data_IF_193483255120
#
_entry.id   IF_193483255120
#
_cell.length_a   1.000
_cell.length_b   1.000
_cell.length_c   1.000
_cell.angle_alpha   90.00
_cell.angle_beta   90.00
_cell.angle_gamma   90.00
#
_symmetry.space_group_name_H-M   'P 1'
#
loop_
_entity.id
_entity.type
_entity.pdbx_description
1 polymer ?
#
# COMPACT_ATOMS: atom_id res chain seq x y z
N UNK A 1 -53.93 -20.98 59.73
CA UNK A 1 -53.08 -19.43 59.23
C UNK A 1 -51.39 -19.20 59.27
N UNK A 2 -51.31 -19.75 58.12
CA UNK A 2 -49.16 -19.40 57.63
C UNK A 2 -49.71 -19.61 56.46
N UNK A 3 -48.70 -17.89 55.80
CA UNK A 3 -48.49 -18.14 54.59
C UNK A 3 -46.96 -17.85 55.10
N UNK A 4 -46.70 -19.28 54.26
CA UNK A 4 -45.29 -19.33 54.14
C UNK A 4 -45.23 -18.60 52.48
N UNK A 5 -44.60 -17.80 52.50
CA UNK A 5 -43.84 -16.72 51.21
C UNK A 5 -42.78 -17.04 50.90
N UNK A 6 -42.85 -17.04 49.04
CA UNK A 6 -41.59 -17.48 48.54
C UNK A 6 -41.10 -16.36 48.51
N UNK A 7 -39.67 -16.10 48.86
CA UNK A 7 -39.07 -15.40 47.96
C UNK A 7 -37.59 -15.55 47.47
N UNK A 8 -37.69 -16.52 46.11
CA UNK A 8 -36.71 -17.05 45.87
C UNK A 8 -36.54 -16.82 44.58
N UNK A 9 -37.80 -16.54 43.47
CA UNK A 9 -37.72 -15.80 42.15
C UNK A 9 -37.30 -14.21 41.93
N UNK A 10 -37.84 -13.82 42.79
CA UNK A 10 -37.65 -12.06 42.56
C UNK A 10 -36.04 -11.76 43.10
N UNK A 11 -34.99 -12.80 43.88
CA UNK A 11 -33.63 -12.66 44.19
C UNK A 11 -33.11 -12.88 43.12
N UNK A 12 -33.46 -13.92 42.30
CA UNK A 12 -32.85 -14.81 41.29
C UNK A 12 -32.76 -13.54 39.84
N UNK A 13 -33.65 -12.97 39.49
CA UNK A 13 -34.13 -12.05 39.01
C UNK A 13 -33.15 -10.44 39.05
N UNK A 14 -33.25 -10.20 40.80
CA UNK A 14 -32.32 -8.94 40.78
C UNK A 14 -30.85 -9.40 41.08
N UNK A 15 -30.52 -11.04 40.71
CA UNK A 15 -28.84 -11.14 41.05
C UNK A 15 -28.59 -11.02 39.47
N UNK A 16 -29.15 -11.66 38.89
CA UNK A 16 -29.26 -11.17 36.87
C UNK A 16 -29.09 -10.23 36.48
N UNK A 17 -30.07 -9.05 37.06
CA UNK A 17 -29.83 -7.63 36.33
C UNK A 17 -28.48 -6.92 37.01
N UNK A 18 -28.38 -7.37 38.43
CA UNK A 18 -26.80 -6.50 38.87
C UNK A 18 -24.93 -7.60 37.65
N UNK A 19 -25.79 -8.26 37.35
CA UNK A 19 -24.82 -9.74 36.03
C UNK A 19 -24.74 -8.74 35.47
N UNK A 20 -25.74 -8.63 34.90
CA UNK A 20 -25.84 -8.23 33.71
C UNK A 20 -25.27 -6.54 33.37
N UNK A 21 -25.90 -5.98 34.48
CA UNK A 21 -24.84 -4.30 34.60
C UNK A 21 -23.66 -4.41 34.96
N UNK A 22 -22.89 -5.49 35.58
CA UNK A 22 -21.41 -5.30 35.95
C UNK A 22 -20.88 -6.04 34.47
N UNK A 23 -21.44 -6.92 33.32
CA UNK A 23 -21.16 -7.24 32.05
C UNK A 23 -21.23 -5.99 31.31
N UNK A 24 -22.02 -4.65 31.11
CA UNK A 24 -22.08 -4.28 30.34
C UNK A 24 -21.18 -2.75 31.14
N UNK A 25 -20.88 -2.76 32.05
CA UNK A 25 -19.89 -1.75 33.10
C UNK A 25 -18.69 -2.18 32.56
N UNK A 26 -18.34 -3.45 32.52
CA UNK A 26 -16.80 -4.06 32.24
C UNK A 26 -17.03 -3.88 30.73
N UNK A 27 -17.95 -4.19 29.50
CA UNK A 27 -17.97 -3.89 28.47
C UNK A 27 -17.57 -2.55 27.85
N UNK A 28 -18.27 -1.77 28.92
CA UNK A 28 -17.78 -0.11 28.70
C UNK A 28 -16.62 0.54 29.08
N UNK A 29 -15.95 -0.10 30.14
CA UNK A 29 -14.90 0.27 30.37
C UNK A 29 -13.70 -0.26 29.65
N UNK A 30 -13.60 -1.54 29.05
CA UNK A 30 -13.14 -1.91 28.31
C UNK A 30 -13.23 -1.23 27.03
N UNK A 31 -14.20 -0.90 26.27
CA UNK A 31 -14.63 -0.71 24.84
C UNK A 31 -14.41 1.30 24.64
N UNK A 32 -15.19 2.00 25.52
CA UNK A 32 -15.01 3.05 25.32
C UNK A 32 -13.88 3.95 26.38
N UNK A 33 -12.88 3.51 27.22
CA UNK A 33 -11.82 4.19 28.25
C UNK A 33 -10.93 3.51 27.42
N UNK A 34 -10.83 2.30 26.81
CA UNK A 34 -9.75 2.08 25.96
C UNK A 34 -8.91 2.47 24.72
N UNK A 35 -9.96 3.31 24.25
CA UNK A 35 -10.17 3.96 23.01
C UNK A 35 -9.34 5.17 23.55
N UNK A 36 -9.53 5.96 25.06
CA UNK A 36 -9.21 7.05 25.29
C UNK A 36 -7.79 7.33 25.11
N UNK A 37 -7.00 6.14 25.27
CA UNK A 37 -5.32 5.99 24.99
C UNK A 37 -4.58 6.45 23.80
N UNK A 38 -5.23 7.87 23.31
CA UNK A 38 -4.39 7.63 22.22
C UNK A 38 -2.96 8.32 22.40
N UNK A 39 -2.13 7.75 22.13
CA UNK A 39 -0.77 7.77 22.20
C UNK A 39 -0.64 9.50 21.72
N UNK A 40 -0.23 10.39 22.09
CA UNK A 40 0.12 11.73 21.70
C UNK A 40 0.63 11.42 20.77
N UNK A 41 1.16 12.29 19.27
CA UNK A 41 1.54 12.18 18.47
C UNK A 41 3.01 13.07 18.86
N UNK A 42 4.28 12.24 19.15
CA UNK A 42 5.53 12.63 19.03
C UNK A 42 5.65 14.28 18.86
N UNK A 43 6.46 14.38 20.21
CA UNK A 43 6.34 15.81 19.98
C UNK A 43 7.80 16.32 19.40
N UNK A 44 7.83 17.68 18.92
CA UNK A 44 9.11 18.07 17.87
C UNK A 44 10.55 17.38 18.33
N UNK A 45 10.70 17.35 19.89
CA UNK A 45 11.78 17.42 20.28
C UNK A 45 11.73 15.85 20.37
N UNK A 46 11.33 15.11 20.18
CA UNK A 46 11.19 13.20 20.11
C UNK A 46 11.87 13.12 19.00
N UNK A 47 11.45 13.81 17.71
CA UNK A 47 11.44 13.42 15.68
C UNK A 47 13.14 14.52 16.11
N UNK A 48 13.69 15.33 16.21
CA UNK A 48 14.62 16.24 16.61
C UNK A 48 16.29 15.33 17.16
N UNK A 49 15.59 14.16 18.28
CA UNK A 49 16.11 13.49 18.87
C UNK A 49 17.03 12.16 17.93
N UNK A 50 16.14 11.60 17.18
CA UNK A 50 16.12 10.61 16.30
C UNK A 50 16.90 11.13 15.28
N UNK A 51 16.81 12.30 15.03
CA UNK A 51 17.81 12.64 13.76
C UNK A 51 18.92 12.47 13.63
N UNK A 52 19.60 12.47 14.61
CA UNK A 52 21.06 12.60 15.46
C UNK A 52 22.13 11.58 14.66
N UNK A 53 21.24 10.21 14.60
CA UNK A 53 22.09 9.05 14.28
C UNK A 53 22.40 8.83 12.70
N UNK A 54 22.46 9.96 11.83
CA UNK A 54 22.35 9.66 10.16
C UNK A 54 23.66 10.38 10.16
N UNK A 55 24.93 9.51 10.47
CA UNK A 55 26.38 9.57 10.21
C UNK A 55 26.35 10.80 8.46
N UNK A 56 26.80 11.61 8.21
CA UNK A 56 26.75 12.83 6.96
C UNK A 56 27.92 11.52 6.46
N UNK A 57 27.47 11.30 5.44
CA UNK A 57 28.39 10.38 4.50
C UNK A 57 29.29 11.65 3.38
N UNK A 58 30.58 11.85 3.72
CA UNK A 58 31.48 13.44 2.98
C UNK A 58 31.30 12.31 1.64
N UNK A 59 31.11 13.31 0.70
CA UNK A 59 31.21 13.11 -0.44
C UNK A 59 32.30 13.47 -1.34
N UNK A 60 33.30 12.85 -1.61
CA UNK A 60 34.37 13.20 -2.03
C UNK A 60 33.93 13.44 -3.42
N UNK A 61 34.80 14.80 -4.00
CA UNK A 61 34.60 15.26 -5.16
C UNK A 61 35.47 14.16 -6.65
N UNK A 62 34.70 14.72 -7.47
CA UNK A 62 34.97 14.56 -9.28
C UNK A 62 35.58 15.11 -9.67
N UNK A 63 37.15 14.66 -10.02
CA UNK A 63 37.91 15.06 -10.67
C UNK A 63 37.56 15.10 -11.97
N UNK A 64 37.56 16.35 -12.73
CA UNK A 64 37.84 16.78 -14.04
C UNK A 64 37.98 16.14 -15.39
N UNK A 65 36.68 16.32 -16.21
CA UNK A 65 36.89 16.43 -17.72
C UNK A 65 37.89 17.03 -18.36
N UNK A 66 38.41 16.45 -19.52
CA UNK A 66 37.38 16.60 -20.72
C UNK A 66 37.99 15.78 -21.92
N UNK A 67 36.77 15.82 -22.68
CA UNK A 67 37.29 15.87 -24.36
C UNK A 67 36.06 14.72 -24.77
N UNK A 68 35.50 15.18 -25.50
CA UNK A 68 34.59 14.71 -26.86
C UNK A 68 35.72 14.84 -27.81
N UNK A 69 35.46 14.56 -29.32
CA UNK A 69 34.90 14.99 -30.56
C UNK A 69 34.25 13.68 -31.05
N UNK A 70 32.96 14.07 -31.63
CA UNK A 70 32.50 13.35 -32.57
C UNK A 70 32.86 14.44 -33.54
N UNK A 71 32.33 13.74 -35.26
CA UNK A 71 31.36 13.17 -35.86
C UNK A 71 31.91 12.94 -37.25
N UNK A 72 30.96 12.01 -37.56
CA UNK A 72 30.50 11.74 -39.16
C UNK A 72 31.20 10.75 -39.98
N UNK A 73 30.34 9.68 -40.20
CA UNK A 73 29.91 9.33 -41.32
C UNK A 73 28.74 7.98 -41.56
N UNK A 74 28.25 8.00 -42.89
CA UNK A 74 26.74 7.16 -43.59
C UNK A 74 27.06 6.44 -43.89
N UNK A 75 25.63 5.24 -44.67
CA UNK A 75 25.79 3.91 -44.60
C UNK A 75 26.29 3.33 -45.93
N UNK A 76 26.27 2.03 -45.55
CA UNK A 76 26.56 0.95 -46.42
C UNK A 76 25.98 -0.47 -46.39
N UNK A 77 25.91 -1.02 -47.33
CA UNK A 77 25.13 -1.85 -47.27
C UNK A 77 25.46 -3.48 -46.99
N UNK A 78 24.52 -4.40 -47.07
CA UNK A 78 24.96 -6.05 -46.74
C UNK A 78 25.40 -6.30 -47.91
N UNK A 79 25.92 -7.52 -47.56
CA UNK A 79 25.32 -8.60 -48.15
C UNK A 79 25.77 -9.86 -47.03
N UNK A 80 24.32 -10.97 -46.85
CA UNK A 80 24.16 -12.01 -46.16
C UNK A 80 25.16 -13.04 -46.63
N UNK A 81 24.61 -14.63 -46.32
CA UNK A 81 25.33 -15.51 -45.46
C UNK A 81 26.16 -16.52 -46.23
N UNK A 82 27.38 -17.37 -45.60
CA UNK A 82 26.71 -18.75 -45.96
C UNK A 82 26.58 -19.21 -44.31
N UNK A 83 25.42 -20.43 -43.87
CA UNK A 83 25.80 -21.47 -42.97
C UNK A 83 27.14 -21.98 -42.90
N UNK A 84 26.93 -22.31 -41.92
CA UNK A 84 27.97 -23.54 -41.16
C UNK A 84 28.54 -23.70 -39.67
N UNK A 85 27.76 -24.25 -38.85
CA UNK A 85 27.99 -25.11 -37.82
C UNK A 85 28.47 -24.50 -36.71
N UNK A 86 27.92 -24.37 -35.50
CA UNK A 86 27.73 -24.35 -34.19
C UNK A 86 28.43 -25.27 -33.30
N UNK A 87 29.60 -25.28 -32.46
CA UNK A 87 29.68 -26.14 -31.63
C UNK A 87 28.98 -24.93 -30.18
N UNK A 88 28.80 -26.01 -29.07
CA UNK A 88 27.70 -25.16 -28.27
C UNK A 88 28.37 -24.35 -27.35
N UNK A 89 27.25 -23.51 -27.54
CA UNK A 89 27.49 -22.01 -26.32
C UNK A 89 26.79 -23.08 -25.29
N UNK A 90 28.13 -23.02 -24.28
CA UNK A 90 27.29 -22.99 -23.08
C UNK A 90 26.92 -21.95 -22.41
N UNK A 91 25.86 -21.72 -22.96
CA UNK A 91 24.77 -20.62 -22.40
C UNK A 91 24.66 -21.00 -20.63
N UNK A 92 25.44 -19.86 -19.80
CA UNK A 92 24.38 -19.88 -18.37
C UNK A 92 22.86 -19.38 -18.40
N UNK A 93 22.29 -20.23 -17.88
CA UNK A 93 20.66 -19.60 -18.25
C UNK A 93 20.96 -18.71 -17.70
N UNK A 94 20.00 -17.48 -18.37
CA UNK A 94 19.30 -16.47 -17.59
C UNK A 94 18.41 -16.70 -16.45
N UNK A 95 18.20 -16.11 -15.24
CA UNK A 95 17.23 -16.45 -14.30
C UNK A 95 15.89 -16.91 -15.70
N UNK A 96 15.20 -17.69 -15.52
CA UNK A 96 13.63 -18.03 -15.70
C UNK A 96 12.40 -17.59 -14.79
N UNK A 97 12.68 -16.17 -14.49
CA UNK A 97 11.69 -15.61 -13.40
C UNK A 97 11.19 -14.42 -14.00
N UNK A 98 11.37 -13.95 -14.54
CA UNK A 98 10.74 -13.07 -15.36
C UNK A 98 9.40 -13.00 -16.68
N UNK A 99 9.32 -14.26 -17.16
CA UNK A 99 9.01 -14.05 -18.30
C UNK A 99 6.74 -14.96 -17.90
N UNK A 100 7.40 -15.63 -16.40
CA UNK A 100 5.62 -16.08 -16.03
C UNK A 100 5.06 -14.88 -15.60
N UNK A 101 5.58 -13.63 -14.99
CA UNK A 101 4.08 -12.24 -15.08
C UNK A 101 3.46 -11.98 -15.66
N UNK A 102 3.46 -12.38 -17.51
CA UNK A 102 2.31 -11.92 -18.07
C UNK A 102 1.33 -13.08 -18.43
N UNK A 103 0.91 -13.51 -17.66
CA UNK A 103 -0.37 -14.49 -17.25
C UNK A 103 -1.82 -13.53 -17.04
N UNK A 104 -2.27 -13.15 -18.36
CA UNK A 104 -3.87 -12.72 -18.60
C UNK A 104 -4.39 -13.38 -16.95
N UNK A 105 -4.83 -11.84 -15.70
CA UNK A 105 -5.60 -12.08 -14.63
C UNK A 105 -6.94 -12.15 -15.57
N UNK A 106 -7.30 -13.49 -16.11
CA UNK A 106 -8.68 -14.17 -15.84
C UNK A 106 -9.51 -13.52 -14.72
N UNK A 107 -9.83 -12.31 -14.79
CA UNK A 107 -10.93 -11.74 -13.80
C UNK A 107 -11.61 -13.16 -13.47
N UNK A 108 -11.28 -14.13 -12.35
CA UNK A 108 -12.38 -14.94 -12.61
C UNK A 108 -13.37 -14.62 -11.63
N UNK A 109 -14.50 -14.35 -11.89
CA UNK A 109 -15.57 -13.47 -11.51
C UNK A 109 -15.60 -13.26 -10.39
N UNK A 110 -14.61 -12.13 -10.06
CA UNK A 110 -14.65 -11.62 -8.97
C UNK A 110 -16.54 -11.08 -8.19
N UNK A 111 -16.56 -11.85 -7.23
CA UNK A 111 -17.99 -11.56 -6.74
C UNK A 111 -17.47 -10.09 -5.80
N UNK A 112 -18.40 -9.23 -6.06
CA UNK A 112 -18.38 -8.15 -6.25
C UNK A 112 -17.42 -7.55 -4.80
N UNK A 113 -16.95 -7.17 -4.49
CA UNK A 113 -16.29 -6.74 -2.71
C UNK A 113 -17.67 -5.96 -2.41
N UNK A 114 -18.48 -6.19 -1.02
CA UNK A 114 -19.39 -6.04 -0.57
C UNK A 114 -19.33 -4.46 -0.05
N UNK A 115 -19.99 -3.28 -0.53
CA UNK A 115 -19.91 -2.01 -0.72
C UNK A 115 -19.59 -1.41 0.89
N UNK A 116 -18.95 -2.07 1.73
CA UNK A 116 -18.88 -2.45 3.32
C UNK A 116 -17.88 -3.38 3.60
N UNK A 117 -16.65 -3.24 4.43
CA UNK A 117 -16.16 -4.18 4.93
C UNK A 117 -15.23 -3.81 6.28
N UNK A 118 -15.95 -4.16 6.97
CA UNK A 118 -15.53 -3.63 8.54
C UNK A 118 -15.51 -2.14 8.76
N UNK A 119 -16.97 -1.98 8.39
CA UNK A 119 -17.00 -0.33 8.43
C UNK A 119 -16.43 0.72 7.42
N UNK A 120 -15.54 0.15 6.46
CA UNK A 120 -14.91 0.83 5.57
C UNK A 120 -16.15 0.62 4.41
N UNK A 121 -15.72 1.81 3.30
CA UNK A 121 -16.47 1.92 1.70
C UNK A 121 -15.76 0.29 0.99
N UNK A 122 -16.07 -0.09 0.62
CA UNK A 122 -14.87 -1.12 0.03
C UNK A 122 -14.95 -0.38 -1.69
N UNK A 123 -13.66 -0.53 -2.05
CA UNK A 123 -13.17 0.27 -3.60
C UNK A 123 -12.15 -0.60 -4.47
N UNK A 124 -12.46 -1.04 -5.39
CA UNK A 124 -11.74 -1.85 -6.71
C UNK A 124 -10.38 -0.84 -6.85
N UNK A 125 -9.26 -1.60 -7.48
CA UNK A 125 -8.18 -0.64 -8.17
C UNK A 125 -8.68 -0.28 -9.44
N UNK A 126 -9.69 -1.27 -9.74
CA UNK A 126 -9.98 -0.75 -11.44
C UNK A 126 -10.97 0.44 -11.34
N UNK A 127 -11.58 0.28 -10.34
CA UNK A 127 -12.25 1.84 -10.15
C UNK A 127 -11.24 2.96 -9.50
N UNK A 128 -9.95 3.03 -9.02
CA UNK A 128 -9.22 3.92 -8.89
C UNK A 128 -8.31 4.29 -9.59
N UNK A 129 -8.03 2.99 -10.90
CA UNK A 129 -7.40 3.34 -11.81
C UNK A 129 -7.88 3.83 -13.20
N UNK A 130 -9.24 3.88 -13.12
CA UNK A 130 -10.63 4.07 -13.99
C UNK A 130 -10.50 5.43 -14.98
N UNK A 131 -8.78 5.99 -14.57
CA UNK A 131 -9.07 7.88 -14.88
C UNK A 131 -7.54 7.34 -15.80
N UNK A 132 -7.40 8.36 -16.94
CA UNK A 132 -6.40 8.80 -17.40
C UNK A 132 -5.68 9.94 -16.27
N UNK A 133 -4.27 10.14 -16.11
CA UNK A 133 -3.88 11.37 -15.07
C UNK A 133 -2.08 11.15 -15.86
N UNK A 134 -2.43 12.31 -16.33
CA UNK A 134 -0.71 12.59 -16.77
C UNK A 134 0.01 13.11 -16.00
N UNK A 135 0.91 12.56 -16.04
CA UNK A 135 2.07 13.52 -14.87
C UNK A 135 3.27 13.83 -15.44
N UNK A 136 3.22 15.06 -14.67
CA UNK A 136 4.08 16.37 -15.06
C UNK A 136 5.58 15.73 -14.97
N UNK A 137 6.80 16.08 -16.29
CA UNK A 137 7.48 15.90 -16.27
C UNK A 137 8.39 16.68 -14.87
N UNK A 138 8.37 18.03 -14.85
CA UNK A 138 9.09 18.66 -13.98
C UNK A 138 8.05 18.73 -12.93
N UNK A 139 8.53 18.82 -11.64
CA UNK A 139 8.13 19.30 -10.03
C UNK A 139 7.41 20.16 -10.48
N UNK A 140 5.85 20.12 -10.14
CA UNK A 140 4.55 21.81 -9.79
C UNK A 140 4.81 22.36 -8.80
N UNK A 141 5.44 23.39 -8.75
CA UNK A 141 5.36 24.35 -7.67
C UNK A 141 4.39 25.64 -8.25
N UNK A 142 3.91 25.43 -8.95
CA UNK A 142 2.51 26.77 -9.46
C UNK A 142 1.34 26.20 -8.97
N UNK A 143 0.69 27.19 -8.34
CA UNK A 143 -1.11 26.77 -7.86
C UNK A 143 -1.95 26.64 -9.16
N UNK A 144 -1.77 27.24 -10.55
CA UNK A 144 -2.42 27.07 -11.48
C UNK A 144 -2.13 26.21 -12.20
N UNK A 145 -1.07 25.57 -12.08
CA UNK A 145 -0.64 24.00 -12.58
C UNK A 145 -1.33 22.89 -11.77
N UNK A 146 -1.20 23.16 -10.48
CA UNK A 146 -1.50 22.17 -9.60
C UNK A 146 -3.61 22.06 -9.69
N UNK A 147 -3.80 22.96 -10.06
CA UNK A 147 -5.33 23.32 -10.05
C UNK A 147 -5.54 22.36 -11.24
N UNK A 148 -4.98 22.39 -12.79
CA UNK A 148 -5.19 21.98 -13.89
C UNK A 148 -5.13 20.32 -13.20
N UNK A 149 -3.59 19.60 -12.97
CA UNK A 149 -3.28 18.57 -12.90
C UNK A 149 -4.75 18.02 -11.72
N UNK A 150 -5.49 18.55 -10.65
CA UNK A 150 -6.59 18.48 -9.69
C UNK A 150 -7.93 18.04 -10.31
N UNK A 151 -8.10 18.96 -11.76
CA UNK A 151 -8.88 19.17 -12.81
C UNK A 151 -9.16 18.08 -13.21
N UNK A 152 -7.85 16.60 -13.71
CA UNK A 152 -7.99 15.32 -14.39
C UNK A 152 -8.91 14.65 -13.71
N UNK A 153 -8.13 15.08 -11.97
CA UNK A 153 -9.34 14.05 -10.82
C UNK A 153 -10.91 13.61 -11.01
N UNK A 154 -11.45 12.89 -11.52
CA UNK A 154 -13.03 12.61 -11.20
C UNK A 154 -13.66 12.94 -10.10
N UNK A 155 -14.64 13.35 -9.78
CA UNK A 155 -15.56 13.86 -8.69
C UNK A 155 -15.65 12.76 -7.63
N UNK A 156 -16.01 11.83 -8.38
CA UNK A 156 -16.53 9.96 -7.68
C UNK A 156 -15.02 9.81 -7.00
N UNK A 157 -13.85 10.35 -7.00
CA UNK A 157 -12.54 9.72 -6.98
C UNK A 157 -12.26 10.78 -5.35
N UNK A 158 -12.39 12.21 -6.18
CA UNK A 158 -12.34 13.22 -4.92
C UNK A 158 -13.02 12.91 -3.87
N UNK A 159 -14.27 12.17 -3.79
CA UNK A 159 -15.25 12.29 -2.43
C UNK A 159 -14.53 11.03 -1.47
N UNK A 160 -13.18 10.42 -2.47
CA UNK A 160 -12.72 9.31 -1.75
C UNK A 160 -11.49 9.78 -0.65
N UNK A 161 -11.26 11.61 -1.25
CA UNK A 161 -9.97 12.18 -0.56
C UNK A 161 -10.37 11.79 0.86
N UNK A 162 -9.18 11.40 1.95
CA UNK A 162 -9.02 11.62 2.97
C UNK A 162 -10.38 10.66 4.10
N UNK A 163 -10.62 9.59 3.40
CA UNK A 163 -11.65 9.08 3.35
C UNK A 163 -11.18 7.51 3.18
N UNK A 164 -11.93 6.89 5.14
CA UNK A 164 -10.85 5.50 4.77
C UNK A 164 -11.72 4.47 3.95
N UNK A 165 -11.33 3.51 3.46
CA UNK A 165 -11.76 3.03 2.41
C UNK A 165 -10.94 1.59 2.50
N UNK A 166 -11.39 0.33 1.93
CA UNK A 166 -11.05 -0.62 2.12
C UNK A 166 -10.85 -0.98 0.91
N UNK A 167 -9.50 -2.15 0.02
CA UNK A 167 -9.12 -2.48 -1.03
C UNK A 167 -8.96 -3.65 -0.58
N UNK A 168 -9.26 -4.61 -2.11
CA UNK A 168 -8.51 -5.78 -2.19
C UNK A 168 -7.70 -5.70 -3.23
N UNK A 169 -7.21 -6.85 -3.27
CA UNK A 169 -5.54 -6.82 -4.55
C UNK A 169 -4.35 -7.75 -4.08
N UNK A 170 -3.48 -7.86 -4.90
CA UNK A 170 -2.28 -8.66 -4.62
C UNK A 170 -1.50 -7.70 -4.55
N UNK A 171 -0.64 -7.96 -3.27
CA UNK A 171 0.79 -6.97 -3.34
C UNK A 171 1.97 -7.36 -4.38
N UNK A 172 2.76 -6.60 -4.91
CA UNK A 172 3.99 -7.48 -5.66
C UNK A 172 5.33 -7.38 -4.97
N UNK A 173 5.46 -8.25 -4.46
CA UNK A 173 7.51 -8.59 -4.49
C UNK A 173 8.19 -7.69 -4.94
N UNK A 174 9.23 -6.70 -3.97
CA UNK A 174 10.50 -5.70 -4.75
C UNK A 174 11.14 -6.81 -4.62
N UNK A 175 11.24 -7.43 -3.82
CA UNK A 175 12.26 -8.82 -3.38
C UNK A 175 12.60 -9.81 -2.88
N UNK A 176 13.13 -11.29 -2.83
CA UNK A 176 12.95 -12.49 -2.69
C UNK A 176 14.25 -12.94 -2.68
N UNK A 177 14.60 -13.12 -1.03
CA UNK A 177 15.84 -13.65 -0.61
C UNK A 177 15.52 -15.51 -0.07
N UNK A 178 15.87 -16.20 -0.53
CA UNK A 178 15.73 -18.06 0.02
C UNK A 178 14.19 -18.19 -0.20
N UNK A 179 13.46 -17.84 -1.03
CA UNK A 179 12.07 -17.99 -1.19
C UNK A 179 11.33 -17.18 -0.31
N UNK A 180 11.90 -16.14 0.26
CA UNK A 180 10.97 -15.37 1.20
C UNK A 180 10.67 -14.00 0.38
N UNK A 181 9.42 -13.23 0.98
CA UNK A 181 9.77 -11.42 0.61
C UNK A 181 10.27 -10.98 1.50
N UNK A 182 11.40 -10.64 1.37
CA UNK A 182 12.03 -9.36 2.35
C UNK A 182 11.49 -7.67 2.03
N UNK A 183 10.99 -7.60 0.66
CA UNK A 183 10.43 -5.91 0.61
C UNK A 183 9.69 -6.10 -0.02
N UNK A 184 8.56 -5.21 0.64
CA UNK A 184 8.30 -4.69 -0.33
C UNK A 184 7.45 -3.22 -1.30
#
# INVERSE_FOLDING_TARGET
MSTEGQPTLWKYYVLKAVIAALILYAGYEVFVNKHSQEQPAPTQDELDSLSGDIELIEEEPPAEEPAAPAPEAKPEAAPGPPAGEAPPAAATEPPQNLVELVQPIVETGEEPLPEEIDGYRGVTFDKLASFAYEVPLDPVTNKVELAKLNAQIPERIKLLDKKAVAIRGFMLPLKVENGLVTEL
#
